data_IF_403712079897
#
_entry.id   IF_403712079897
#
_cell.length_a   1.000
_cell.length_b   1.000
_cell.length_c   1.000
_cell.angle_alpha   90.00
_cell.angle_beta   90.00
_cell.angle_gamma   90.00
#
_symmetry.space_group_name_H-M   'P 1'
#
loop_
_entity.id
_entity.type
_entity.pdbx_description
1 polymer ?
#
# COMPACT_ATOMS: atom_id res chain seq x y z
N UNK A 1 -4.65 -3.04 -15.75
CA UNK A 1 -5.69 -2.13 -14.72
C UNK A 1 -4.35 -1.20 -13.77
N UNK A 2 -4.61 0.00 -13.78
CA UNK A 2 -3.61 0.88 -12.70
C UNK A 2 -3.44 0.25 -11.32
N UNK A 3 -2.40 0.61 -10.84
CA UNK A 3 -2.41 -0.67 -9.25
C UNK A 3 -2.63 0.64 -8.27
N UNK A 4 -3.04 0.20 -7.10
CA UNK A 4 -3.35 1.07 -5.93
C UNK A 4 -1.72 1.36 -5.02
N UNK A 5 -1.55 2.75 -4.86
CA UNK A 5 -0.60 3.01 -4.18
C UNK A 5 -1.10 3.19 -2.61
N UNK A 6 0.27 2.90 -1.94
CA UNK A 6 0.20 3.22 -0.69
C UNK A 6 1.18 3.94 -0.19
N UNK A 7 1.46 5.08 0.64
CA UNK A 7 2.65 6.23 1.05
C UNK A 7 2.37 5.86 2.28
N UNK A 8 3.57 5.30 2.71
CA UNK A 8 3.98 5.05 4.06
C UNK A 8 4.78 5.85 4.57
N UNK A 9 4.74 6.92 5.72
CA UNK A 9 5.43 7.60 6.76
C UNK A 9 5.58 7.53 7.95
N UNK A 10 6.45 7.47 8.47
CA UNK A 10 7.42 6.87 9.70
C UNK A 10 8.74 8.20 9.70
N UNK A 11 9.09 7.80 11.07
CA UNK A 11 10.19 7.93 11.83
C UNK A 11 11.26 7.67 11.38
N UNK A 12 11.63 6.59 10.55
CA UNK A 12 12.38 5.81 9.47
C UNK A 12 12.51 4.85 8.69
N UNK A 13 13.51 4.58 7.80
CA UNK A 13 12.92 3.83 6.43
C UNK A 13 12.75 2.29 7.42
N UNK A 14 13.35 2.04 8.40
CA UNK A 14 13.51 0.55 9.10
C UNK A 14 12.04 0.24 9.32
N UNK A 15 11.48 1.39 10.59
CA UNK A 15 10.00 0.89 10.83
C UNK A 15 9.37 0.89 8.81
N UNK A 16 9.48 1.46 8.17
CA UNK A 16 8.99 1.66 7.13
C UNK A 16 8.90 0.10 6.17
N UNK A 17 10.12 -0.36 6.54
CA UNK A 17 10.14 -1.74 6.05
C UNK A 17 9.41 -2.78 6.82
N UNK A 18 9.33 -2.54 7.77
CA UNK A 18 8.50 -3.41 8.36
C UNK A 18 6.82 -2.86 8.75
N UNK A 19 7.14 -2.02 8.54
CA UNK A 19 5.05 -1.84 7.28
C UNK A 19 5.05 -2.29 6.73
N UNK A 20 5.73 -2.10 5.24
CA UNK A 20 5.23 -2.41 4.39
C UNK A 20 5.87 -4.24 4.33
N UNK A 21 6.00 -5.04 5.16
CA UNK A 21 6.03 -5.97 5.49
C UNK A 21 4.87 -6.72 6.60
N UNK A 22 4.26 -5.67 6.83
CA UNK A 22 3.11 -6.25 8.02
C UNK A 22 1.94 -5.95 7.23
N UNK A 23 1.96 -4.98 5.78
CA UNK A 23 0.94 -5.06 4.72
C UNK A 23 0.29 -6.33 4.32
N UNK A 24 1.89 -7.16 3.86
CA UNK A 24 2.25 -8.12 3.31
C UNK A 24 1.93 -9.44 3.80
N UNK A 25 2.10 -9.89 5.37
CA UNK A 25 1.81 -10.52 6.35
C UNK A 25 0.55 -10.52 6.36
N UNK A 26 -0.33 -9.25 7.41
CA UNK A 26 -0.99 -9.21 8.14
C UNK A 26 -2.49 -8.52 6.94
N UNK A 27 -2.12 -7.69 6.24
CA UNK A 27 -2.66 -7.12 5.48
C UNK A 27 -2.96 -7.84 4.12
N UNK A 28 -2.63 -9.11 4.07
CA UNK A 28 -2.80 -9.77 2.78
C UNK A 28 -2.29 -9.24 1.43
N UNK A 29 -1.68 -8.43 1.41
CA UNK A 29 -1.32 -7.32 -0.12
C UNK A 29 0.11 -8.11 -0.27
N UNK A 30 -0.05 -7.82 -1.70
CA UNK A 30 1.17 -7.71 -2.60
C UNK A 30 2.06 -6.55 -2.95
N UNK A 31 2.89 -6.89 -2.45
CA UNK A 31 4.15 -5.54 -3.32
C UNK A 31 3.76 -5.47 -4.70
N UNK A 32 4.45 -4.68 -5.53
CA UNK A 32 4.34 -5.00 -6.63
C UNK A 32 5.45 -3.99 -7.61
N UNK A 33 6.40 -4.20 -7.89
CA UNK A 33 7.81 -3.51 -7.85
C UNK A 33 8.70 -3.46 -6.93
N UNK A 34 9.52 -2.66 -6.80
CA UNK A 34 10.24 -2.24 -5.72
C UNK A 34 9.80 -0.68 -5.57
N UNK A 35 9.65 -0.95 -3.82
CA UNK A 35 8.80 0.31 -3.18
C UNK A 35 9.91 1.78 -3.42
N UNK A 36 9.19 2.75 -3.39
CA UNK A 36 10.33 4.03 -3.78
C UNK A 36 10.48 5.02 -2.79
N UNK A 37 11.24 5.57 -2.54
CA UNK A 37 11.56 6.82 -1.28
C UNK A 37 11.19 8.26 -2.03
N UNK A 38 9.99 8.77 -1.30
CA UNK A 38 9.78 10.07 -1.77
C UNK A 38 10.60 11.31 -1.13
N UNK A 39 10.31 12.54 -1.90
CA UNK A 39 10.40 13.55 -1.09
C UNK A 39 9.54 13.84 0.20
N UNK A 40 9.81 14.66 1.41
CA UNK A 40 9.12 14.78 2.27
C UNK A 40 7.61 15.74 1.65
N UNK A 41 8.08 17.07 0.87
CA UNK A 41 7.16 18.19 0.61
C UNK A 41 6.14 17.26 -0.49
N UNK A 42 6.49 16.43 -0.98
CA UNK A 42 5.78 15.64 -2.19
C UNK A 42 4.69 14.38 -1.41
N UNK A 43 5.59 13.79 -0.44
CA UNK A 43 4.62 12.90 0.78
C UNK A 43 3.22 13.63 1.63
N UNK A 44 3.85 15.10 1.90
CA UNK A 44 3.21 15.79 2.85
C UNK A 44 1.39 16.40 2.23
N UNK A 45 2.07 16.80 0.38
CA UNK A 45 1.14 17.44 -0.31
C UNK A 45 0.10 16.24 -0.84
N UNK A 46 0.51 15.08 -1.07
CA UNK A 46 -0.14 13.89 -1.23
C UNK A 46 -0.81 13.12 0.06
N UNK A 47 -0.63 13.24 1.12
CA UNK A 47 -1.63 13.57 2.07
C UNK A 47 -2.46 13.97 2.01
N UNK A 48 -2.27 15.86 1.94
CA UNK A 48 -3.33 16.66 2.19
C UNK A 48 -4.61 16.39 1.35
N UNK A 49 -3.95 16.73 -0.08
CA UNK A 49 -4.45 16.00 -1.33
C UNK A 49 -6.07 15.05 -1.26
N UNK A 50 -5.30 13.98 -0.59
CA UNK A 50 -5.81 12.75 -0.68
C UNK A 50 -6.68 12.68 1.09
N UNK A 51 -6.31 13.55 2.39
CA UNK A 51 -7.12 13.46 3.47
C UNK A 51 -7.75 14.44 3.44
N UNK A 52 -7.42 15.35 2.80
CA UNK A 52 -8.37 16.61 2.84
C UNK A 52 -7.83 17.52 4.10
N UNK A 53 -7.08 16.67 5.09
CA UNK A 53 -6.04 17.49 6.32
C UNK A 53 -4.76 18.27 5.96
N UNK A 54 -4.21 19.23 6.78
CA UNK A 54 -2.51 18.93 6.87
C UNK A 54 -1.95 18.09 7.93
N UNK A 55 -0.66 17.74 7.66
CA UNK A 55 -0.19 17.16 8.32
C UNK A 55 0.29 17.70 9.40
N UNK A 56 0.12 17.00 10.96
CA UNK A 56 0.64 17.58 12.01
C UNK A 56 1.40 17.04 12.62
N UNK A 57 1.75 16.03 12.06
CA UNK A 57 3.63 15.16 12.44
C UNK A 57 4.63 15.40 11.19
N UNK A 58 5.59 15.30 11.64
CA UNK A 58 6.52 15.48 10.58
C UNK A 58 6.96 14.27 10.68
N UNK A 59 7.57 13.29 9.80
CA UNK A 59 7.97 12.56 9.11
C UNK A 59 9.44 12.33 8.63
N UNK A 60 10.44 11.68 9.01
CA UNK A 60 11.65 11.23 8.24
C UNK A 60 11.93 10.53 7.02
N UNK A 61 10.91 10.04 7.07
CA UNK A 61 10.72 8.53 6.00
C UNK A 61 9.44 8.21 5.56
N UNK A 62 9.75 8.44 4.17
CA UNK A 62 8.23 8.17 3.07
C UNK A 62 8.95 7.54 1.85
N UNK A 63 7.79 6.61 1.84
CA UNK A 63 7.72 5.48 0.91
C UNK A 63 6.52 5.26 0.01
N UNK A 64 6.78 5.63 -0.81
CA UNK A 64 5.34 4.68 -1.81
C UNK A 64 5.80 3.12 -2.46
N UNK A 65 4.76 2.58 -2.51
CA UNK A 65 4.75 1.23 -2.75
C UNK A 65 3.29 0.84 -3.09
N UNK A 66 3.61 -0.08 -5.03
CA UNK A 66 1.82 -0.18 -5.38
C UNK A 66 1.37 -2.05 -5.08
N UNK A 67 0.02 -1.75 -4.99
CA UNK A 67 0.18 -2.92 -4.27
C UNK A 67 -1.12 -3.69 -5.03
N UNK A 68 -1.34 -4.60 -5.12
CA UNK A 68 -2.22 -5.74 -5.40
C UNK A 68 -4.23 -5.79 -5.49
N UNK A 69 -3.96 -5.18 -4.60
CA UNK A 69 -5.74 -4.62 -4.24
C UNK A 69 -6.15 -3.80 -4.74
N UNK A 70 -7.78 -3.61 -5.04
CA UNK A 70 -8.09 -2.39 -4.65
C UNK A 70 -8.40 -1.44 -3.82
N UNK A 71 -8.52 0.09 -3.89
CA UNK A 71 -8.21 0.87 -2.86
C UNK A 71 -9.22 0.42 -1.48
N UNK A 72 -10.71 0.19 -1.81
CA UNK A 72 -11.31 0.10 -1.05
C UNK A 72 -11.36 -1.39 0.03
N UNK A 73 -10.84 -2.33 -0.49
CA UNK A 73 -10.59 -3.57 0.08
C UNK A 73 -8.41 -3.07 1.01
N UNK A 74 -7.76 -2.40 -0.04
CA UNK A 74 -6.54 -2.23 0.92
C UNK A 74 -7.28 -1.18 2.35
N UNK A 75 -8.09 -0.29 1.75
CA UNK A 75 -8.59 0.57 3.39
C UNK A 75 -9.50 -0.79 4.55
N UNK A 76 -9.87 -1.44 4.03
CA UNK A 76 -10.65 -2.10 4.77
C UNK A 76 -9.25 -3.18 5.43
N UNK A 77 -8.18 -3.31 5.02
CA UNK A 77 -7.36 -4.38 5.86
C UNK A 77 -6.69 -3.72 6.33
N UNK A 78 -6.71 -2.36 6.14
CA UNK A 78 -5.35 -1.60 6.80
C UNK A 78 -6.24 -1.16 8.19
N UNK A 79 -7.31 -1.19 8.85
CA UNK A 79 -8.05 -1.72 9.59
C UNK A 79 -8.02 -2.12 10.59
N UNK A 80 -7.60 -3.42 9.43
CA UNK A 80 -7.52 -5.11 10.57
C UNK A 80 -6.25 -5.16 10.86
N UNK A 81 -5.55 -4.34 10.75
CA UNK A 81 -3.70 -4.34 11.19
C UNK A 81 -3.40 -3.15 11.81
N UNK A 82 -2.13 -3.33 12.86
CA UNK A 82 -1.76 -2.12 13.06
C UNK A 82 -0.27 -2.27 13.00
N UNK A 83 0.44 -1.47 11.62
CA UNK A 83 1.85 -1.46 11.07
C UNK A 83 2.21 -0.19 11.74
N UNK A 84 3.76 -0.14 11.82
CA UNK A 84 4.42 0.96 13.18
C UNK A 84 4.46 2.22 11.91
N UNK A 85 3.32 2.70 11.35
CA UNK A 85 3.87 4.02 10.64
C UNK A 85 2.34 4.17 10.06
N UNK A 86 2.43 5.65 9.35
CA UNK A 86 0.88 5.86 8.92
C UNK A 86 1.12 5.52 7.53
N UNK A 87 -0.11 4.31 7.34
CA UNK A 87 -0.10 4.25 5.86
C UNK A 87 -1.26 4.78 5.31
N UNK A 88 -1.27 5.44 4.19
CA UNK A 88 -2.33 6.45 3.34
C UNK A 88 -2.47 5.71 2.14
N UNK A 89 -3.78 5.19 1.65
CA UNK A 89 -3.94 4.49 0.13
C UNK A 89 -4.12 5.91 -0.46
N UNK A 90 -3.75 5.23 -1.32
CA UNK A 90 -3.77 6.68 -2.93
C UNK A 90 -4.46 5.79 -3.99
N UNK A 91 -5.85 6.31 -4.34
CA UNK A 91 -6.97 5.29 -5.83
C UNK A 91 -5.65 5.95 -6.89
N UNK A 92 -5.64 4.78 -7.84
CA UNK A 92 -5.42 5.27 -9.39
C UNK A 92 -5.92 5.93 -10.27
N UNK A 93 -6.87 6.76 -9.78
CA UNK A 93 -7.72 7.87 -10.37
C UNK A 93 -7.75 9.17 -10.14
N UNK A 94 -6.63 9.05 -8.31
CA UNK A 94 -6.28 10.22 -7.92
C UNK A 94 -5.55 11.10 -9.05
N UNK A 95 -5.40 12.52 -8.76
CA UNK A 95 -4.78 13.71 -9.18
C UNK A 95 -2.66 13.01 -8.30
N UNK A 96 -2.83 12.71 -7.54
CA UNK A 96 -1.77 12.03 -6.80
C UNK A 96 -1.07 10.98 -7.27
N UNK A 97 -1.73 9.72 -7.41
CA UNK A 97 -1.46 9.05 -8.27
C UNK A 97 -0.67 9.34 -9.86
N UNK A 98 -1.17 10.17 -10.29
CA UNK A 98 -0.74 10.51 -11.96
C UNK A 98 0.46 11.23 -11.89
N UNK A 99 0.55 11.79 -10.70
CA UNK A 99 1.82 12.64 -10.57
C UNK A 99 3.15 11.82 -9.99
N UNK A 100 2.46 10.71 -8.71
CA UNK A 100 3.73 10.25 -8.46
C UNK A 100 4.10 8.75 -9.38
N UNK A 101 3.31 8.54 -10.45
CA UNK A 101 3.33 7.73 -11.47
C UNK A 101 4.51 8.58 -12.36
N UNK A 102 3.97 9.53 -13.05
CA UNK A 102 4.78 10.34 -14.00
C UNK A 102 6.35 10.43 -13.15
N UNK A 103 6.80 10.78 -11.97
CA UNK A 103 8.27 10.75 -11.63
C UNK A 103 8.47 9.12 -11.17
N UNK A 104 7.94 8.48 -11.15
CA UNK A 104 8.48 6.98 -10.22
C UNK A 104 9.65 6.68 -10.75
N UNK A 105 10.06 6.70 -11.90
CA UNK A 105 11.34 6.47 -12.66
C UNK A 105 12.45 7.45 -11.73
N UNK A 106 12.13 8.49 -11.43
CA UNK A 106 13.24 9.43 -10.97
C UNK A 106 13.66 8.87 -9.10
N UNK A 107 12.53 8.42 -8.55
CA UNK A 107 12.51 7.62 -7.54
C UNK A 107 13.72 6.85 -6.64
N UNK A 108 14.87 7.24 -5.72
CA UNK A 108 15.47 5.96 -5.41
C UNK A 108 14.68 4.64 -4.75
N UNK A 109 15.05 3.67 -5.41
CA UNK A 109 14.56 2.15 -4.47
C UNK A 109 14.57 2.14 -2.77
N UNK A 110 13.79 2.00 -2.16
CA UNK A 110 13.71 1.67 -0.83
C UNK A 110 15.05 0.04 -0.63
N UNK A 111 15.66 0.11 -0.35
CA UNK A 111 17.04 -1.04 -0.24
C UNK A 111 16.83 -1.57 0.68
N UNK A 112 16.86 -3.15 0.91
CA UNK A 112 16.92 -3.45 1.74
C UNK A 112 15.86 -4.75 2.15
N UNK A 113 14.83 -4.11 1.53
CA UNK A 113 12.97 -4.11 1.44
C UNK A 113 13.02 -5.84 0.90
N UNK A 114 12.99 -6.82 1.34
CA UNK A 114 12.20 -8.16 1.13
C UNK A 114 11.11 -8.25 1.29
N UNK A 115 10.24 -8.33 0.46
CA UNK A 115 8.88 -8.89 0.95
C UNK A 115 8.44 -10.50 1.56
N UNK A 116 8.08 -10.42 2.82
CA UNK A 116 8.17 -11.89 3.20
C UNK A 116 7.19 -12.71 2.79
N UNK A 117 7.75 -13.99 3.03
CA UNK A 117 7.37 -14.95 2.41
C UNK A 117 5.52 -15.23 3.06
N UNK A 118 4.69 -15.19 2.60
CA UNK A 118 3.64 -15.39 2.95
C UNK A 118 3.01 -16.92 3.79
N UNK A 119 2.85 -16.75 5.07
CA UNK A 119 2.28 -18.20 5.98
C UNK A 119 2.00 -19.04 5.00
N UNK A 120 1.40 -20.53 5.63
CA UNK A 120 0.81 -21.52 4.80
C UNK A 120 -0.90 -20.85 5.20
N UNK A 121 -1.20 -20.46 6.30
CA UNK A 121 -2.15 -20.44 6.45
C UNK A 121 -2.75 -19.27 5.87
N UNK A 122 -2.13 -18.05 5.65
CA UNK A 122 -2.63 -17.02 4.61
C UNK A 122 -2.97 -17.60 3.07
N UNK A 123 -2.04 -18.27 2.78
CA UNK A 123 -2.49 -18.96 1.45
C UNK A 123 -3.42 -19.46 1.59
N UNK A 124 -3.92 -20.34 2.26
CA UNK A 124 -4.98 -21.50 2.48
C UNK A 124 -6.20 -20.19 2.69
N UNK A 125 -6.21 -18.92 3.14
CA UNK A 125 -7.49 -17.75 3.70
C UNK A 125 -7.46 -17.40 2.36
N UNK A 126 -6.28 -17.21 1.21
CA UNK A 126 -6.54 -16.27 0.27
C UNK A 126 -7.27 -17.39 -1.10
N UNK A 127 -7.45 -18.93 -0.82
CA UNK A 127 -7.48 -19.97 -1.79
C UNK A 127 -8.92 -20.09 -1.14
N UNK A 128 -9.56 -19.72 0.11
CA UNK A 128 -10.63 -20.17 0.30
C UNK A 128 -11.26 -18.11 -0.30
N UNK A 129 -10.90 -17.37 -0.12
CA UNK A 129 -11.59 -15.71 -0.49
C UNK A 129 -11.24 -16.29 -2.01
N UNK A 130 -10.65 -16.32 -3.15
CA UNK A 130 -10.20 -16.80 -4.60
C UNK A 130 -11.68 -17.15 -4.65
N UNK A 131 -11.70 -18.68 -3.83
CA UNK A 131 -13.11 -19.36 -4.17
C UNK A 131 -14.32 -18.94 -4.06
N UNK A 132 -14.40 -18.18 -3.32
CA UNK A 132 -16.21 -17.64 -3.17
C UNK A 132 -16.19 -16.40 -3.73
N UNK A 133 -14.94 -15.64 -4.05
CA UNK A 133 -14.97 -14.69 -5.10
C UNK A 133 -15.84 -15.33 -6.55
N UNK A 134 -15.14 -16.21 -6.82
CA UNK A 134 -15.51 -17.22 -7.97
C UNK A 134 -16.73 -17.86 -7.98
N UNK A 135 -17.48 -18.78 -6.95
CA UNK A 135 -18.50 -18.73 -6.83
C UNK A 135 -19.50 -17.83 -6.64
N UNK A 136 -19.24 -16.70 -6.06
CA UNK A 136 -20.37 -15.23 -6.33
C UNK A 136 -20.42 -14.97 -8.01
N UNK A 137 -19.73 -14.74 -8.56
CA UNK A 137 -19.48 -14.12 -9.74
C UNK A 137 -20.46 -14.98 -10.71
N UNK A 138 -20.56 -16.52 -10.54
CA UNK A 138 -21.33 -17.52 -10.97
C UNK A 138 -22.22 -17.57 -10.64
N UNK A 139 -22.61 -17.15 -9.60
CA UNK A 139 -24.03 -16.88 -9.52
C UNK A 139 -24.62 -15.64 -9.83
N UNK A 140 -24.61 -14.53 -10.20
CA UNK A 140 -24.55 -13.07 -10.62
C UNK A 140 -24.54 -13.55 -11.90
N UNK A 141 -24.40 -14.54 -12.82
CA UNK A 141 -24.53 -14.96 -14.59
C UNK A 141 -25.66 -15.72 -14.78
N UNK A 142 -26.18 -16.06 -13.76
CA UNK A 142 -27.41 -16.43 -14.15
C UNK A 142 -28.92 -16.21 -13.70
#
# INVERSE_FOLDING_TARGET
>A
MRNTIVLVRTDNFQKASVALADLVRYGGMRIRGDPRIIPPALSDWAFEKISGEKPRKRFKAHVVAQIDLPPRKAIGRLMDIHPPAHVLVIPPDSEVWEELMRLWGSFEKLKGFHPPKRTRAEEARRKAEKRREKEEWEFEEV
#
